data_IF_301629083938
#
_entry.id   IF_301629083938
#
_cell.length_a   1.000
_cell.length_b   1.000
_cell.length_c   1.000
_cell.angle_alpha   90.00
_cell.angle_beta   90.00
_cell.angle_gamma   90.00
#
_symmetry.space_group_name_H-M   'P 1'
#
loop_
_entity.id
_entity.type
_entity.pdbx_description
1 polymer ?
#
# COMPACT_ATOMS: atom_id res chain seq x y z
N UNK A 1 -67.34 -32.85 -32.04
CA UNK A 1 -66.73 -34.23 -31.29
C UNK A 1 -66.49 -34.11 -29.80
N UNK A 2 -66.84 -35.02 -29.28
CA UNK A 2 -67.37 -35.48 -28.20
C UNK A 2 -66.32 -35.29 -27.14
N UNK A 3 -66.02 -35.39 -25.97
CA UNK A 3 -66.54 -35.94 -24.70
C UNK A 3 -66.13 -34.93 -23.07
N UNK A 4 -67.48 -35.32 -22.81
CA UNK A 4 -66.96 -34.80 -21.15
C UNK A 4 -66.32 -35.49 -20.37
N UNK A 5 -65.83 -35.66 -19.60
CA UNK A 5 -65.36 -36.67 -17.91
C UNK A 5 -65.37 -35.80 -16.90
N UNK A 6 -66.09 -36.96 -15.83
CA UNK A 6 -66.40 -36.36 -14.71
C UNK A 6 -65.54 -35.55 -13.42
N UNK A 7 -66.59 -34.60 -12.60
CA UNK A 7 -66.15 -34.37 -11.41
C UNK A 7 -64.90 -34.67 -10.88
N UNK A 8 -63.41 -34.44 -9.70
CA UNK A 8 -62.88 -34.86 -8.92
C UNK A 8 -62.68 -33.36 -8.59
N UNK A 9 -63.47 -33.24 -7.25
CA UNK A 9 -62.67 -32.45 -6.23
C UNK A 9 -61.29 -31.94 -6.28
N UNK A 10 -60.96 -31.00 -6.12
CA UNK A 10 -60.17 -30.71 -4.96
C UNK A 10 -59.92 -28.80 -4.69
N UNK A 11 -60.62 -28.15 -3.55
CA UNK A 11 -61.04 -27.20 -3.22
C UNK A 11 -59.25 -27.08 -3.16
N UNK A 12 -59.11 -25.36 -3.58
CA UNK A 12 -57.33 -24.31 -2.86
C UNK A 12 -58.46 -23.08 -3.48
N UNK A 13 -58.61 -22.84 -2.63
CA UNK A 13 -58.94 -20.97 -2.42
C UNK A 13 -59.37 -20.60 -1.20
N UNK A 14 -57.86 -20.59 -0.86
CA UNK A 14 -57.55 -19.17 0.24
C UNK A 14 -57.92 -18.48 1.52
N UNK A 15 -57.71 -18.57 2.31
CA UNK A 15 -57.64 -17.37 3.58
C UNK A 15 -56.82 -17.58 4.42
N UNK A 16 -55.91 -16.60 5.23
CA UNK A 16 -55.15 -16.16 5.50
C UNK A 16 -55.13 -16.49 7.09
N UNK A 17 -53.78 -16.61 8.09
CA UNK A 17 -53.16 -16.27 8.91
C UNK A 17 -53.95 -17.02 10.09
N UNK A 18 -53.16 -17.72 10.96
CA UNK A 18 -52.90 -17.22 12.34
C UNK A 18 -51.77 -18.38 13.03
N UNK A 19 -50.45 -18.06 12.70
CA UNK A 19 -49.14 -18.98 13.41
C UNK A 19 -48.73 -18.88 14.71
N UNK A 20 -49.04 -19.60 15.47
CA UNK A 20 -48.53 -19.38 17.08
C UNK A 20 -48.65 -20.88 17.67
N UNK A 21 -47.45 -21.28 18.48
CA UNK A 21 -46.99 -22.45 18.79
C UNK A 21 -45.76 -23.33 17.74
N UNK A 22 -44.90 -23.54 18.83
CA UNK A 22 -44.41 -23.13 19.97
C UNK A 22 -42.33 -23.79 19.72
N UNK A 23 -41.43 -23.40 20.73
CA UNK A 23 -40.48 -23.85 21.65
C UNK A 23 -39.48 -24.15 20.62
N UNK A 24 -38.46 -23.56 20.18
CA UNK A 24 -36.81 -24.13 20.25
C UNK A 24 -35.75 -22.44 20.80
N UNK A 25 -35.06 -22.17 21.72
CA UNK A 25 -33.93 -21.83 21.71
C UNK A 25 -33.73 -20.18 21.22
N UNK A 26 -33.69 -19.02 21.62
CA UNK A 26 -33.02 -17.41 21.82
C UNK A 26 -31.29 -18.51 21.60
N UNK A 27 -30.69 -18.22 20.87
CA UNK A 27 -29.43 -17.49 20.93
C UNK A 27 -29.34 -16.87 19.91
N UNK A 28 -28.83 -15.66 19.72
CA UNK A 28 -28.35 -14.97 18.73
C UNK A 28 -27.05 -14.75 18.57
N UNK A 29 -26.28 -16.04 18.90
CA UNK A 29 -24.82 -16.10 18.51
C UNK A 29 -24.45 -17.27 18.16
N UNK A 30 -24.61 -17.67 17.22
CA UNK A 30 -24.20 -18.89 16.31
C UNK A 30 -23.33 -17.97 14.75
N UNK A 31 -23.47 -16.93 14.67
CA UNK A 31 -22.96 -15.83 13.50
C UNK A 31 -21.62 -16.71 13.94
N UNK A 32 -20.64 -17.08 13.22
CA UNK A 32 -18.91 -17.36 13.77
C UNK A 32 -18.84 -15.89 13.70
N UNK A 33 -17.24 -15.84 14.96
CA UNK A 33 -16.95 -14.52 14.79
C UNK A 33 -16.40 -14.41 13.03
N UNK A 34 -16.72 -13.36 12.64
CA UNK A 34 -15.84 -12.95 11.55
C UNK A 34 -14.82 -13.48 11.38
N UNK A 35 -14.35 -13.93 10.17
CA UNK A 35 -12.99 -14.69 10.40
C UNK A 35 -12.07 -13.48 10.21
N UNK A 36 -10.63 -13.09 10.86
CA UNK A 36 -9.67 -12.07 10.92
C UNK A 36 -9.32 -11.73 9.35
N UNK A 37 -9.87 -10.24 9.14
CA UNK A 37 -9.86 -10.38 7.55
C UNK A 37 -9.07 -10.09 7.21
N UNK A 38 -8.24 -10.50 6.28
CA UNK A 38 -7.22 -9.72 6.06
C UNK A 38 -6.44 -8.62 6.06
N UNK A 39 -5.52 -8.17 7.08
CA UNK A 39 -5.29 -6.97 6.96
C UNK A 39 -3.99 -6.80 6.44
N UNK A 40 -3.21 -5.65 5.45
CA UNK A 40 -2.50 -5.09 5.08
C UNK A 40 -1.75 -4.21 6.17
N UNK A 41 -0.52 -4.59 6.16
CA UNK A 41 0.15 -4.24 6.74
C UNK A 41 1.62 -3.38 6.10
N UNK A 42 1.84 -2.72 6.42
CA UNK A 42 3.27 -1.18 6.02
C UNK A 42 4.39 -2.04 6.96
N UNK A 43 6.21 -1.76 6.48
CA UNK A 43 6.81 -1.43 6.96
C UNK A 43 8.18 -1.38 6.06
N UNK A 44 8.37 0.31 6.67
CA UNK A 44 9.84 0.84 5.66
C UNK A 44 10.82 0.60 6.56
N UNK A 45 12.04 -0.04 5.68
CA UNK A 45 12.72 -0.57 6.05
C UNK A 45 14.06 0.76 7.21
N UNK A 46 14.18 2.12 6.24
CA UNK A 46 14.66 3.02 6.66
C UNK A 46 13.68 4.32 6.67
N UNK A 47 14.12 4.74 7.73
CA UNK A 47 13.75 6.63 8.61
C UNK A 47 14.08 7.68 7.52
N UNK A 48 15.13 7.79 6.97
CA UNK A 48 15.66 8.57 6.31
C UNK A 48 16.32 8.38 4.84
N UNK A 49 16.83 8.94 3.68
CA UNK A 49 17.59 8.62 2.80
C UNK A 49 18.67 9.79 2.78
N UNK A 50 19.95 9.41 3.70
CA UNK A 50 21.08 10.47 3.59
C UNK A 50 22.36 9.79 2.71
N UNK A 51 22.42 10.86 1.32
CA UNK A 51 23.32 10.99 0.84
C UNK A 51 24.93 11.15 0.84
N UNK A 52 24.56 12.09 1.88
CA UNK A 52 26.55 12.89 2.33
C UNK A 52 25.95 13.95 0.82
N UNK A 53 27.70 14.06 1.63
CA UNK A 53 28.38 15.41 0.15
C UNK A 53 28.53 14.48 -0.82
N UNK A 54 27.82 14.74 -2.11
CA UNK A 54 28.66 14.17 -3.21
C UNK A 54 29.03 15.65 -4.06
N UNK A 55 29.85 15.37 -5.17
CA UNK A 55 30.51 15.83 -5.81
C UNK A 55 29.61 16.58 -7.05
N UNK A 56 29.76 17.67 -7.73
CA UNK A 56 28.60 18.09 -8.58
C UNK A 56 28.59 17.70 -9.53
N UNK A 57 27.73 17.09 -10.60
CA UNK A 57 28.07 16.05 -11.66
C UNK A 57 27.84 14.93 -11.67
N UNK A 58 28.35 14.29 -10.30
CA UNK A 58 28.37 13.02 -9.73
C UNK A 58 27.32 12.53 -9.42
N UNK A 59 26.95 11.04 -8.75
CA UNK A 59 25.70 11.05 -8.58
C UNK A 59 25.84 10.05 -7.63
N UNK A 60 24.84 9.83 -6.51
CA UNK A 60 24.44 8.63 -5.39
C UNK A 60 23.46 7.81 -4.99
N UNK A 61 23.38 6.78 -4.96
CA UNK A 61 22.11 6.00 -4.86
C UNK A 61 21.82 5.45 -3.44
N UNK A 62 20.04 6.11 -2.92
CA UNK A 62 20.08 4.73 -2.13
C UNK A 62 18.86 4.25 -2.17
N UNK A 63 18.84 2.99 -1.39
CA UNK A 63 17.47 2.29 -1.44
C UNK A 63 16.69 2.36 -0.37
N UNK A 64 14.73 2.42 -0.66
CA UNK A 64 14.39 1.79 0.75
C UNK A 64 13.05 0.31 0.17
N UNK A 65 13.33 -0.02 1.15
CA UNK A 65 12.66 -1.15 1.04
C UNK A 65 11.12 -1.23 1.79
N UNK A 66 10.18 -1.17 0.95
CA UNK A 66 8.44 -1.44 1.04
C UNK A 66 7.93 -2.44 1.40
N UNK A 67 7.68 -3.11 2.38
CA UNK A 67 7.56 -4.94 2.70
C UNK A 67 5.64 -4.36 3.21
N UNK A 68 4.76 -5.63 2.29
CA UNK A 68 3.78 -5.32 3.56
C UNK A 68 3.92 -7.10 3.76
N UNK A 69 3.85 -6.58 5.37
CA UNK A 69 4.13 -7.42 6.71
C UNK A 69 2.97 -7.77 7.27
N UNK A 70 1.80 -7.61 6.86
CA UNK A 70 0.36 -8.21 7.31
C UNK A 70 -0.03 -9.20 6.22
N UNK A 71 -1.20 -9.85 6.70
CA UNK A 71 -1.61 -10.91 5.61
C UNK A 71 -2.84 -10.11 4.32
N UNK A 72 -3.05 -9.04 4.59
CA UNK A 72 -4.02 -8.53 3.20
C UNK A 72 -2.87 -8.31 2.45
N UNK A 73 -3.50 -7.52 1.26
CA UNK A 73 -2.90 -7.06 -0.02
C UNK A 73 -2.72 -5.45 0.11
N UNK A 74 -1.21 -5.13 0.52
CA UNK A 74 -0.65 -3.48 0.44
C UNK A 74 -0.86 -3.25 -0.76
N UNK A 75 -1.59 -2.05 -0.83
CA UNK A 75 -1.70 -1.08 -2.63
C UNK A 75 -1.44 -0.14 -2.23
N UNK A 76 -1.04 1.01 -3.03
CA UNK A 76 -0.18 2.50 -3.02
C UNK A 76 0.65 2.91 -3.90
N UNK A 77 0.33 4.03 -3.90
CA UNK A 77 1.36 4.53 -5.13
C UNK A 77 2.41 5.54 -4.12
N UNK A 78 3.90 5.23 -4.94
CA UNK A 78 5.27 5.77 -4.61
C UNK A 78 5.45 7.14 -5.78
N UNK A 79 5.37 8.08 -5.03
CA UNK A 79 5.94 9.35 -5.59
C UNK A 79 7.45 10.21 -4.78
N UNK A 80 7.77 10.96 -5.51
CA UNK A 80 8.77 11.68 -4.81
C UNK A 80 8.54 13.43 -4.84
N UNK A 81 8.88 14.28 -4.54
CA UNK A 81 8.93 15.55 -4.20
C UNK A 81 9.80 16.21 -3.57
N UNK A 82 10.22 17.18 -4.10
CA UNK A 82 11.10 18.20 -3.33
C UNK A 82 12.12 18.66 -4.49
N UNK A 83 13.76 18.96 -3.96
CA UNK A 83 14.59 19.37 -5.06
C UNK A 83 14.71 18.41 -6.81
N UNK A 84 15.12 19.05 -7.78
CA UNK A 84 14.71 18.46 -8.75
C UNK A 84 16.27 17.36 -8.97
N UNK A 85 16.96 17.49 -8.23
CA UNK A 85 18.69 16.79 -7.81
C UNK A 85 18.26 15.53 -7.85
N UNK A 86 17.11 15.01 -7.25
CA UNK A 86 16.34 13.74 -6.63
C UNK A 86 15.41 13.08 -8.02
N UNK A 87 15.84 11.97 -8.19
CA UNK A 87 15.03 11.15 -9.40
C UNK A 87 14.65 9.72 -8.73
N UNK A 88 13.69 9.39 -8.89
CA UNK A 88 13.36 8.07 -8.83
C UNK A 88 14.04 6.79 -9.85
N UNK A 89 15.05 5.88 -9.92
CA UNK A 89 15.15 5.32 -10.91
C UNK A 89 14.24 3.90 -10.76
N UNK A 90 14.20 3.53 -9.56
CA UNK A 90 13.53 2.43 -9.69
C UNK A 90 12.06 2.56 -8.63
N UNK A 91 11.26 1.76 -8.65
CA UNK A 91 9.84 1.59 -7.50
C UNK A 91 8.98 2.56 -7.86
N UNK A 92 8.47 3.66 -8.45
CA UNK A 92 8.44 4.36 -8.20
C UNK A 92 6.56 4.44 -9.17
N UNK A 93 5.70 4.73 -8.33
CA UNK A 93 4.18 5.02 -9.26
C UNK A 93 3.36 3.64 -8.24
N UNK A 94 2.62 3.04 -8.83
CA UNK A 94 1.30 2.53 -8.18
C UNK A 94 1.94 0.98 -7.76
N UNK A 95 1.63 0.00 -6.75
CA UNK A 95 1.96 -0.94 -6.31
C UNK A 95 1.20 -1.84 -5.95
N UNK A 96 0.86 -3.28 -6.01
CA UNK A 96 0.24 -4.23 -4.93
C UNK A 96 0.84 -5.57 -4.72
N UNK A 97 1.49 -5.21 -3.41
CA UNK A 97 1.93 -6.37 -2.05
C UNK A 97 1.53 -7.09 -1.73
N UNK A 98 1.46 -8.71 -2.14
CA UNK A 98 0.69 -9.66 -1.33
C UNK A 98 1.46 -9.84 0.01
N UNK A 99 0.63 -10.99 0.72
CA UNK A 99 1.81 -11.07 2.15
C UNK A 99 2.90 -11.36 2.04
N UNK A 100 3.97 -10.84 2.83
CA UNK A 100 5.14 -10.90 2.83
C UNK A 100 6.24 -10.22 1.64
N UNK A 101 5.29 -9.99 0.53
CA UNK A 101 5.97 -9.29 -0.56
C UNK A 101 6.52 -8.14 -0.53
N UNK A 102 7.64 -7.42 -1.25
CA UNK A 102 8.12 -6.48 -0.76
C UNK A 102 8.47 -5.86 -2.23
N UNK A 103 9.06 -4.26 -2.36
CA UNK A 103 9.05 -3.50 -3.29
C UNK A 103 10.66 -2.15 -3.10
N UNK A 104 11.25 -2.62 -4.14
CA UNK A 104 12.78 -1.91 -3.77
C UNK A 104 12.02 -0.46 -4.12
N UNK A 105 12.76 0.35 -3.81
CA UNK A 105 12.48 1.93 -4.32
C UNK A 105 13.98 2.40 -4.16
N UNK A 106 14.72 2.69 -5.43
CA UNK A 106 15.83 3.69 -5.72
C UNK A 106 15.75 5.00 -6.12
N UNK A 107 16.23 5.60 -5.05
CA UNK A 107 16.30 7.33 -5.09
C UNK A 107 17.90 7.76 -5.76
N UNK A 108 17.96 8.45 -6.63
CA UNK A 108 19.16 8.86 -6.97
C UNK A 108 19.26 10.65 -6.27
N UNK A 109 20.53 10.98 -5.98
CA UNK A 109 20.50 12.03 -5.95
C UNK A 109 21.84 12.46 -6.96
N UNK A 110 21.41 13.36 -7.88
CA UNK A 110 22.63 14.10 -8.72
C UNK A 110 22.40 15.84 -8.65
N UNK A 111 23.30 16.29 -7.60
CA UNK A 111 23.16 18.07 -7.34
C UNK A 111 23.64 18.23 -8.91
N UNK A 112 23.71 19.02 -9.12
CA UNK A 112 24.40 20.26 -10.17
C UNK A 112 24.55 21.85 -9.56
N UNK A 113 24.77 21.85 -8.60
CA UNK A 113 24.54 23.37 -7.77
C UNK A 113 25.52 22.68 -6.42
N UNK A 114 25.81 23.72 -6.03
CA UNK A 114 27.16 23.32 -4.46
C UNK A 114 25.23 23.91 -3.74
N UNK A 115 25.48 22.89 -2.19
CA UNK A 115 24.63 23.29 -0.86
C UNK A 115 23.55 22.21 -1.10
N UNK A 116 22.82 22.36 0.15
CA UNK A 116 22.39 21.19 0.86
C UNK A 116 20.43 21.15 -0.09
N UNK A 117 20.74 19.89 -0.61
CA UNK A 117 19.42 19.45 -1.76
C UNK A 117 18.62 18.69 -0.46
N UNK A 118 17.09 18.74 -0.43
CA UNK A 118 16.26 17.94 0.30
C UNK A 118 15.09 17.87 -0.56
N UNK A 119 14.55 16.34 -0.18
CA UNK A 119 13.46 15.75 -1.40
C UNK A 119 12.59 15.05 0.00
N UNK A 120 11.07 14.52 -0.50
CA UNK A 120 10.50 13.62 0.61
C UNK A 120 9.73 12.50 -0.31
N UNK A 121 10.12 11.12 -0.28
CA UNK A 121 9.75 10.17 -0.51
C UNK A 121 8.87 9.81 0.13
N UNK A 122 7.18 9.67 -0.67
CA UNK A 122 6.17 10.06 -0.40
C UNK A 122 5.05 8.62 -0.47
N UNK A 123 5.18 7.75 0.46
CA UNK A 123 4.27 6.30 -0.18
C UNK A 123 3.03 6.51 0.73
N UNK A 124 1.82 6.61 -0.30
CA UNK A 124 0.39 6.28 0.49
C UNK A 124 0.40 4.60 0.34
N UNK A 125 -0.83 4.46 0.86
CA UNK A 125 -1.01 2.96 1.71
C UNK A 125 -2.25 3.08 1.88
N UNK A 126 -2.82 1.23 1.95
CA UNK A 126 -4.14 1.36 2.45
C UNK A 126 -4.13 0.59 3.90
N UNK A 127 -2.72 0.26 4.59
CA UNK A 127 -2.40 -0.23 5.28
C UNK A 127 -3.02 0.40 6.70
N UNK A 128 -3.66 -0.02 7.77
CA UNK A 128 -3.95 0.51 9.25
C UNK A 128 -3.13 0.79 10.28
N UNK A 129 -2.10 0.41 10.29
CA UNK A 129 -0.90 0.14 11.10
C UNK A 129 0.54 1.51 11.27
N UNK A 130 -0.02 1.86 10.05
CA UNK A 130 0.93 3.33 10.17
C UNK A 130 0.28 4.62 9.37
N UNK A 131 0.33 5.92 9.60
CA UNK A 131 -0.44 6.69 8.87
C UNK A 131 -0.24 7.01 7.50
N UNK A 132 -1.47 6.87 7.16
CA UNK A 132 -1.05 6.98 5.27
C UNK A 132 -1.09 8.16 4.44
N UNK A 133 0.01 9.02 4.02
CA UNK A 133 1.02 8.32 3.54
C UNK A 133 2.37 8.71 4.35
N UNK A 134 2.87 7.68 4.47
CA UNK A 134 4.46 7.12 4.84
C UNK A 134 5.62 8.52 4.49
N UNK A 135 6.40 9.02 5.35
CA UNK A 135 7.18 10.26 4.31
C UNK A 135 8.55 9.87 4.77
N UNK A 136 9.25 9.26 3.69
CA UNK A 136 10.94 9.36 4.16
C UNK A 136 11.25 10.51 3.62
N UNK A 137 12.39 11.64 4.17
CA UNK A 137 13.40 12.65 3.76
C UNK A 137 14.44 12.25 3.31
N UNK A 138 14.69 12.73 2.02
CA UNK A 138 16.01 12.27 1.24
C UNK A 138 16.53 13.59 1.52
N UNK A 139 17.62 13.65 2.11
CA UNK A 139 18.77 14.85 2.05
C UNK A 139 19.99 14.66 1.74
N UNK A 140 21.15 15.60 1.29
CA UNK A 140 22.15 15.41 0.57
C UNK A 140 22.74 16.98 0.50
N UNK A 141 24.13 17.43 0.08
CA UNK A 141 24.82 18.22 -0.07
C UNK A 141 25.99 18.08 -1.35
N UNK A 142 25.48 18.72 -2.67
CA UNK A 142 26.45 19.35 -3.62
C UNK A 142 27.26 19.69 -3.43
N UNK A 143 28.67 19.40 -3.52
CA UNK A 143 29.99 19.93 -3.39
C UNK A 143 30.99 20.34 -4.66
N UNK A 144 31.21 21.20 -4.58
CA UNK A 144 32.40 21.35 -5.59
C UNK A 144 34.04 20.70 -5.30
N UNK A 145 34.28 19.89 -5.94
CA UNK A 145 35.49 18.53 -5.61
C UNK A 145 36.58 19.84 -6.21
N UNK A 146 37.80 20.79 -5.36
CA UNK A 146 38.98 21.72 -5.79
C UNK A 146 39.75 20.34 -5.56
N UNK A 147 40.30 20.06 -7.14
CA UNK A 147 40.78 19.31 -7.35
C UNK A 147 41.76 18.93 -6.45
N UNK A 148 42.95 17.91 -5.90
CA UNK A 148 43.81 18.00 -4.98
C UNK A 148 45.29 18.41 -6.02
N UNK A 149 45.86 19.38 -5.94
CA UNK A 149 46.92 19.52 -6.87
C UNK A 149 47.76 18.15 -7.02
N UNK A 150 48.19 18.05 -8.02
CA UNK A 150 49.20 16.52 -8.35
C UNK A 150 50.30 16.85 -7.72
N UNK A 151 50.61 15.49 -7.02
CA UNK A 151 51.74 15.42 -6.20
C UNK A 151 53.02 16.01 -6.91
N UNK A 152 54.10 16.74 -6.35
CA UNK A 152 55.03 17.15 -7.12
C UNK A 152 56.23 15.40 -6.69
N UNK A 153 56.79 15.38 -7.58
CA UNK A 153 57.49 14.07 -7.49
C UNK A 153 58.95 14.44 -6.36
#
# INVERSE_FOLDING_TARGET
MYQLPPLRAFLATLLVAAFLVACGDDDPASEPPPADEPEPRISVDVSNLDFGAVDVGEVAEQTAEVRNVGDGTLSGEITLSGSAAYELTAGSGSFSLGEGATREVTVRFAPEDEGAAEAELRITHGADNEASPVTVPAIGEGRIQIASPPGRP
#
